data_IF_835040079162
#
_entry.id   IF_835040079162
#
_cell.length_a   1.000
_cell.length_b   1.000
_cell.length_c   1.000
_cell.angle_alpha   90.00
_cell.angle_beta   90.00
_cell.angle_gamma   90.00
#
_symmetry.space_group_name_H-M   'P 1'
#
loop_
_entity.id
_entity.type
_entity.pdbx_description
1 polymer ?
#
# COMPACT_ATOMS: atom_id res chain seq x y z
N UNK A 1 63.17 -39.71 58.68
CA UNK A 1 62.53 -40.64 58.06
C UNK A 1 60.99 -40.64 58.69
N UNK A 2 59.97 -40.45 57.73
CA UNK A 2 58.04 -40.92 57.81
C UNK A 2 57.93 -39.22 58.25
N UNK A 3 57.23 -38.61 57.40
CA UNK A 3 56.14 -38.80 56.23
C UNK A 3 54.85 -38.12 56.98
N UNK A 4 54.65 -37.19 56.39
CA UNK A 4 53.33 -36.29 56.01
C UNK A 4 52.23 -37.33 55.69
N UNK A 5 50.95 -37.30 56.32
CA UNK A 5 49.93 -36.87 55.03
C UNK A 5 48.89 -36.19 55.76
N UNK A 6 48.01 -35.12 55.48
CA UNK A 6 47.42 -34.05 55.22
C UNK A 6 46.36 -34.35 54.38
N UNK A 7 45.04 -35.01 55.00
CA UNK A 7 43.67 -35.33 54.09
C UNK A 7 43.54 -34.13 53.97
N UNK A 8 43.61 -33.76 52.27
CA UNK A 8 42.80 -32.54 51.72
C UNK A 8 41.67 -33.07 51.21
N UNK A 9 40.22 -32.91 52.06
CA UNK A 9 39.15 -32.57 51.64
C UNK A 9 38.63 -32.18 50.67
N UNK A 10 38.63 -33.14 49.27
CA UNK A 10 37.90 -31.56 48.17
C UNK A 10 36.51 -31.83 47.91
N UNK A 11 36.25 -30.77 48.68
CA UNK A 11 34.88 -30.10 48.24
C UNK A 11 34.32 -29.44 47.01
N UNK A 12 33.90 -30.35 46.10
CA UNK A 12 33.48 -30.30 45.36
C UNK A 12 32.33 -29.58 45.10
N UNK A 13 32.23 -28.15 44.39
CA UNK A 13 31.02 -27.45 44.52
C UNK A 13 30.45 -28.02 42.83
N UNK A 14 28.71 -29.12 43.01
CA UNK A 14 28.18 -29.04 41.72
C UNK A 14 27.20 -27.48 41.78
N UNK A 15 27.60 -26.48 40.85
CA UNK A 15 26.69 -25.81 40.40
C UNK A 15 25.75 -26.19 39.21
N UNK A 16 24.57 -26.86 39.91
CA UNK A 16 23.83 -26.77 38.55
C UNK A 16 23.37 -25.73 38.20
N UNK A 17 23.74 -25.17 36.67
CA UNK A 17 23.01 -24.74 36.30
C UNK A 17 21.36 -24.51 35.54
N UNK A 18 20.62 -24.06 36.23
CA UNK A 18 19.55 -23.91 35.59
C UNK A 18 19.26 -23.32 34.38
N UNK A 19 18.90 -24.02 33.48
CA UNK A 19 19.05 -23.30 31.85
C UNK A 19 17.03 -23.39 31.66
N UNK A 20 16.81 -22.10 32.51
CA UNK A 20 15.49 -22.10 31.93
C UNK A 20 15.36 -21.97 30.31
N UNK A 21 15.02 -22.97 30.07
CA UNK A 21 14.32 -23.32 28.51
C UNK A 21 13.28 -22.56 28.47
N UNK A 22 13.29 -21.05 27.84
CA UNK A 22 11.50 -20.71 27.72
C UNK A 22 11.51 -21.20 26.52
N UNK A 23 10.82 -21.81 26.35
CA UNK A 23 9.73 -22.70 25.68
C UNK A 23 8.90 -21.52 24.69
N UNK A 24 9.49 -21.23 23.29
CA UNK A 24 8.90 -20.05 22.75
C UNK A 24 6.87 -20.08 22.77
N UNK A 25 6.73 -19.16 23.46
CA UNK A 25 5.46 -18.68 23.92
C UNK A 25 4.78 -19.13 22.18
N UNK A 26 4.10 -19.82 22.00
CA UNK A 26 2.90 -20.40 20.80
C UNK A 26 2.18 -18.74 20.62
N UNK A 27 2.48 -17.95 19.77
CA UNK A 27 2.50 -16.48 19.34
C UNK A 27 1.41 -16.78 18.27
N UNK A 28 0.61 -17.68 18.55
CA UNK A 28 -0.72 -17.56 17.85
C UNK A 28 -1.75 -17.42 18.48
N UNK A 29 -2.38 -16.33 18.57
CA UNK A 29 -3.59 -15.24 18.95
C UNK A 29 -3.76 -14.34 17.87
N UNK A 30 -3.65 -14.17 16.57
CA UNK A 30 -4.33 -13.82 15.56
C UNK A 30 -5.72 -13.51 15.10
N UNK A 31 -6.47 -12.76 14.56
CA UNK A 31 -7.39 -12.48 14.79
C UNK A 31 -7.64 -12.04 12.67
N UNK A 32 -8.66 -12.76 12.27
CA UNK A 32 -8.94 -12.38 10.88
C UNK A 32 -10.07 -11.62 10.66
N UNK A 33 -10.49 -10.59 10.29
CA UNK A 33 -11.90 -10.24 10.01
C UNK A 33 -12.76 -11.22 9.12
N UNK A 34 -14.11 -11.22 9.90
CA UNK A 34 -15.01 -12.42 9.32
C UNK A 34 -15.79 -11.66 8.17
N UNK A 35 -17.00 -12.07 7.41
CA UNK A 35 -17.72 -11.88 6.37
C UNK A 35 -19.23 -11.58 7.68
N UNK A 36 -18.75 -11.64 8.91
CA UNK A 36 -20.67 -11.65 10.29
C UNK A 36 -20.01 -10.02 10.33
N UNK A 37 -18.88 -9.61 10.83
CA UNK A 37 -18.78 -7.92 10.76
C UNK A 37 -17.39 -7.92 12.12
N UNK A 38 -17.21 -6.92 12.50
CA UNK A 38 -15.67 -6.73 13.31
C UNK A 38 -16.08 -7.39 14.74
N UNK A 39 -17.17 -7.52 15.33
CA UNK A 39 -17.68 -8.08 16.39
C UNK A 39 -17.61 -9.82 16.29
N UNK A 40 -17.12 -10.20 15.40
CA UNK A 40 -16.90 -11.57 15.36
C UNK A 40 -15.73 -11.99 14.24
N UNK A 41 -14.46 -11.73 14.89
CA UNK A 41 -13.42 -12.31 14.13
C UNK A 41 -13.43 -14.16 13.97
N UNK A 42 -12.24 -14.11 13.36
CA UNK A 42 -12.01 -15.89 13.20
C UNK A 42 -10.50 -15.78 13.76
N UNK A 43 -10.37 -16.27 14.69
CA UNK A 43 -9.06 -16.04 15.82
C UNK A 43 -7.88 -17.36 15.55
N UNK A 44 -7.11 -17.66 15.80
CA UNK A 44 -6.34 -18.83 16.66
C UNK A 44 -5.34 -18.38 17.78
N UNK A 45 -5.58 -18.95 18.19
CA UNK A 45 -6.97 -20.21 18.66
C UNK A 45 -7.93 -19.70 18.66
N UNK A 46 -9.29 -20.67 17.95
CA UNK A 46 -10.93 -20.26 18.00
C UNK A 46 -11.54 -19.34 19.32
N UNK A 47 -11.84 -18.96 20.05
CA UNK A 47 -12.41 -18.10 20.86
C UNK A 47 -13.97 -18.17 20.39
N UNK A 48 -14.17 -19.31 20.57
CA UNK A 48 -15.74 -20.07 20.27
C UNK A 48 -15.94 -20.37 18.89
N UNK A 49 -17.74 -20.28 18.39
CA UNK A 49 -17.76 -20.59 17.23
C UNK A 49 -17.33 -19.48 16.27
N UNK A 50 -16.65 -19.88 15.26
CA UNK A 50 -15.99 -19.06 13.72
C UNK A 50 -17.30 -18.57 13.02
N UNK A 51 -17.85 -17.71 12.68
CA UNK A 51 -19.00 -16.88 11.91
C UNK A 51 -18.34 -16.87 10.47
N UNK A 52 -19.15 -17.08 9.46
CA UNK A 52 -18.67 -16.63 8.53
C UNK A 52 -17.41 -17.25 7.58
N UNK A 53 -17.25 -16.22 6.72
CA UNK A 53 -15.90 -16.99 5.55
C UNK A 53 -14.76 -15.64 6.11
N UNK A 54 -13.47 -15.97 6.53
CA UNK A 54 -12.27 -15.00 6.30
C UNK A 54 -12.04 -14.21 5.56
N UNK A 55 -12.28 -12.55 5.66
CA UNK A 55 -11.62 -12.05 4.85
C UNK A 55 -10.38 -11.94 4.25
N UNK A 56 -9.88 -11.92 2.96
CA UNK A 56 -8.76 -11.59 2.49
C UNK A 56 -8.91 -11.20 0.78
N UNK A 57 -8.00 -11.01 0.59
CA UNK A 57 -7.67 -11.10 -1.26
C UNK A 57 -7.42 -12.25 -1.80
N UNK A 58 -8.19 -12.60 -2.82
CA UNK A 58 -7.94 -14.10 -4.09
C UNK A 58 -7.26 -13.77 -5.09
N UNK A 59 -6.06 -12.67 -4.32
CA UNK A 59 -5.30 -12.74 -5.72
C UNK A 59 -3.99 -12.40 -5.98
N UNK A 60 -3.03 -12.30 -6.49
CA UNK A 60 -1.34 -12.17 -6.09
C UNK A 60 -1.02 -10.95 -5.99
N UNK A 61 -1.65 -9.76 -6.58
CA UNK A 61 -1.57 -8.27 -6.15
C UNK A 61 -2.49 -7.52 -6.13
N UNK A 62 -2.14 -6.43 -5.47
CA UNK A 62 -3.29 -5.72 -4.97
C UNK A 62 -2.66 -3.93 -5.57
N UNK A 63 -3.12 -3.14 -6.29
CA UNK A 63 -2.87 -1.76 -6.16
C UNK A 63 -3.30 -1.11 -5.23
N UNK A 64 -2.98 0.07 -5.06
CA UNK A 64 -3.36 0.90 -4.09
C UNK A 64 -3.03 2.53 -4.35
N UNK A 65 -3.61 3.46 -4.02
CA UNK A 65 -3.10 5.06 -4.73
C UNK A 65 -3.05 5.97 -3.24
N UNK A 66 -2.64 6.99 -3.33
CA UNK A 66 -2.71 8.26 -2.67
C UNK A 66 -3.79 8.92 -3.10
N UNK A 67 -4.49 9.79 -2.06
CA UNK A 67 -5.09 10.90 -2.73
C UNK A 67 -4.10 12.39 -2.61
N UNK A 68 -4.27 13.09 -3.87
CA UNK A 68 -3.35 13.81 -4.10
C UNK A 68 -3.02 15.32 -3.53
N UNK A 69 -4.24 15.94 -2.58
CA UNK A 69 -4.15 16.55 -1.98
C UNK A 69 -3.51 16.08 -0.52
N UNK A 70 -3.28 15.22 -0.49
CA UNK A 70 -2.54 14.71 1.31
C UNK A 70 -3.07 15.41 2.59
N UNK A 71 -2.22 15.71 3.31
CA UNK A 71 -2.87 16.68 4.23
C UNK A 71 -1.90 18.05 4.16
N UNK A 72 -2.71 18.98 4.82
CA UNK A 72 -1.65 20.22 5.05
C UNK A 72 -0.32 20.04 5.75
N UNK A 73 -0.48 19.12 7.05
CA UNK A 73 0.75 18.99 8.02
C UNK A 73 1.94 18.19 7.43
N UNK A 74 1.77 17.30 6.51
CA UNK A 74 2.73 16.79 6.26
C UNK A 74 3.20 16.41 4.53
N UNK A 75 4.06 16.85 3.50
CA UNK A 75 4.39 16.35 2.37
C UNK A 75 3.92 15.27 1.85
N UNK A 76 3.71 15.55 0.40
CA UNK A 76 2.88 14.49 0.18
C UNK A 76 4.22 13.21 -0.54
N UNK A 77 5.16 13.34 -0.45
CA UNK A 77 6.34 12.68 0.14
C UNK A 77 6.84 11.82 1.14
N UNK A 78 6.22 12.42 2.46
CA UNK A 78 6.19 11.88 3.81
C UNK A 78 5.13 10.96 4.02
N UNK A 79 3.99 11.31 3.23
CA UNK A 79 2.97 10.79 3.26
C UNK A 79 2.98 9.41 2.15
N UNK A 80 3.76 9.47 1.13
CA UNK A 80 3.77 8.19 0.15
C UNK A 80 4.94 7.27 1.00
N UNK A 81 6.31 7.65 1.40
CA UNK A 81 6.85 7.08 2.16
C UNK A 81 6.64 6.24 2.91
N UNK A 82 5.53 6.82 4.36
CA UNK A 82 4.83 6.21 5.58
C UNK A 82 4.17 5.05 5.21
N UNK A 83 3.09 5.47 3.80
CA UNK A 83 1.83 4.50 3.00
C UNK A 83 2.83 3.18 2.54
N UNK A 84 4.59 3.44 1.94
CA UNK A 84 5.36 2.62 1.64
C UNK A 84 5.60 1.29 2.33
N UNK A 85 6.24 2.20 3.78
CA UNK A 85 6.69 1.24 4.73
C UNK A 85 5.75 0.75 5.55
N UNK A 86 4.30 1.10 5.12
CA UNK A 86 3.17 0.47 6.00
C UNK A 86 3.05 -0.93 4.93
N UNK A 87 2.62 -0.81 3.98
CA UNK A 87 2.49 -1.89 3.51
C UNK A 87 3.54 -3.09 3.35
N UNK A 88 4.55 -2.43 3.08
CA UNK A 88 5.82 -3.21 2.96
C UNK A 88 6.30 -3.90 4.16
N UNK A 89 5.99 -3.27 5.78
CA UNK A 89 6.13 -4.14 7.03
C UNK A 89 5.21 -5.40 6.88
N UNK A 90 4.04 -5.42 6.11
CA UNK A 90 3.42 -6.42 6.27
C UNK A 90 3.34 -7.73 4.58
N UNK A 91 4.67 -6.75 3.30
CA UNK A 91 4.32 -8.02 2.19
C UNK A 91 6.00 -8.49 2.02
N UNK A 92 6.91 -7.87 3.57
CA UNK A 92 8.12 -8.34 4.00
C UNK A 92 8.31 -9.19 4.70
N UNK A 93 7.24 -8.99 5.50
CA UNK A 93 7.14 -10.26 6.71
C UNK A 93 7.61 -11.53 6.55
N UNK A 94 8.75 -11.50 7.59
CA UNK A 94 9.25 -12.90 7.08
C UNK A 94 8.38 -14.13 7.87
N UNK A 95 8.32 -15.28 7.11
CA UNK A 95 7.75 -16.55 7.15
C UNK A 95 8.42 -17.82 7.87
N UNK A 96 7.62 -18.14 8.85
CA UNK A 96 8.86 -19.36 9.41
C UNK A 96 9.68 -19.95 8.11
N UNK A 97 8.30 -20.19 6.91
CA UNK A 97 8.84 -21.47 5.72
C UNK A 97 10.46 -20.29 5.17
N UNK A 98 10.75 -19.29 5.25
CA UNK A 98 12.25 -18.56 5.04
C UNK A 98 11.24 -17.59 3.52
N UNK A 99 10.43 -17.44 3.21
CA UNK A 99 9.43 -16.44 2.18
C UNK A 99 9.00 -15.14 2.82
N UNK A 100 8.38 -14.90 2.08
CA UNK A 100 7.23 -14.05 2.12
C UNK A 100 6.06 -14.13 1.67
N UNK A 101 5.01 -13.76 2.33
CA UNK A 101 3.32 -13.54 1.86
C UNK A 101 3.35 -13.91 0.52
N UNK A 102 2.03 -14.55 0.07
CA UNK A 102 1.84 -15.10 -1.19
C UNK A 102 1.27 -13.49 -1.80
N UNK A 103 1.40 -12.63 -1.44
CA UNK A 103 0.62 -11.07 -2.21
C UNK A 103 1.47 -10.29 -1.53
N UNK A 104 1.47 -9.23 -2.84
CA UNK A 104 2.20 -8.24 -3.04
C UNK A 104 1.48 -6.82 -3.51
N UNK A 105 1.93 -5.54 -2.90
CA UNK A 105 1.04 -4.23 -3.09
C UNK A 105 1.93 -3.07 -4.06
N UNK A 106 1.31 -2.85 -5.03
CA UNK A 106 1.67 -1.97 -6.08
C UNK A 106 0.83 -0.98 -5.68
N UNK A 107 1.49 0.49 -5.38
CA UNK A 107 1.72 1.73 -5.80
C UNK A 107 1.26 1.99 -7.28
N UNK A 108 0.21 2.90 -6.96
CA UNK A 108 -0.80 3.36 -8.07
C UNK A 108 -0.49 5.09 -8.93
N UNK A 109 0.36 5.54 -7.86
CA UNK A 109 0.55 6.60 -7.77
C UNK A 109 -0.19 7.60 -6.92
N UNK A 110 -0.82 8.48 -7.49
CA UNK A 110 -1.69 9.84 -7.25
C UNK A 110 -3.05 9.44 -8.17
N UNK A 111 -4.09 9.99 -6.91
CA UNK A 111 -5.52 9.80 -7.66
C UNK A 111 -6.16 11.49 -6.76
N UNK A 112 -7.49 11.79 -7.85
CA UNK A 112 -7.98 12.75 -7.44
C UNK A 112 -9.02 12.47 -6.52
N UNK A 113 -9.43 11.12 -6.48
CA UNK A 113 -10.48 10.20 -5.37
C UNK A 113 -10.08 10.55 -3.89
N UNK A 114 -11.50 10.62 -3.26
CA UNK A 114 -11.14 11.55 -2.25
C UNK A 114 -12.19 10.83 -1.11
N UNK A 115 -12.63 9.92 -1.57
CA UNK A 115 -13.49 9.33 -0.54
C UNK A 115 -13.66 7.83 -0.65
N UNK A 116 -13.77 6.65 0.46
CA UNK A 116 -14.37 5.14 0.48
C UNK A 116 -15.42 5.35 -0.87
N UNK A 117 -15.35 4.13 -1.61
CA UNK A 117 -15.82 4.10 -2.74
C UNK A 117 -15.84 2.86 -3.54
N UNK A 118 -16.61 1.57 -3.30
CA UNK A 118 -16.74 1.23 -4.04
C UNK A 118 -18.07 0.18 -5.16
N UNK A 119 -17.57 0.92 -6.46
CA UNK A 119 -18.69 0.47 -7.57
C UNK A 119 -18.76 -0.66 -8.19
N UNK A 120 -19.83 -1.40 -8.34
CA UNK A 120 -20.04 -2.51 -8.48
C UNK A 120 -19.97 -2.60 -10.10
N UNK A 121 -19.96 -1.66 -11.00
CA UNK A 121 -20.18 -1.70 -12.37
C UNK A 121 -19.33 -1.06 -13.19
N UNK A 122 -18.59 -0.08 -12.53
CA UNK A 122 -17.42 1.01 -12.93
C UNK A 122 -15.96 0.92 -12.36
N UNK A 123 -15.07 1.44 -12.44
CA UNK A 123 -13.65 0.95 -12.18
C UNK A 123 -13.69 1.76 -10.82
N UNK A 124 -12.42 1.24 -9.88
CA UNK A 124 -12.24 1.50 -8.53
C UNK A 124 -10.90 1.90 -7.90
N UNK A 125 -10.26 2.07 -7.22
CA UNK A 125 -9.04 2.54 -6.68
C UNK A 125 -9.22 2.54 -5.08
N UNK A 126 -8.40 0.93 -4.27
CA UNK A 126 -8.16 1.58 -2.95
C UNK A 126 -7.09 2.65 -2.55
N UNK A 127 -8.02 3.49 -1.94
CA UNK A 127 -7.38 4.59 -1.76
C UNK A 127 -7.30 5.35 -0.39
N UNK A 128 -5.81 5.76 -0.47
CA UNK A 128 -5.48 6.62 0.99
C UNK A 128 -5.68 8.13 1.28
N UNK A 129 -6.53 8.27 1.65
CA UNK A 129 -6.85 9.46 2.03
C UNK A 129 -6.98 10.21 3.12
N UNK A 130 -6.91 11.70 3.64
CA UNK A 130 -6.54 12.34 4.35
C UNK A 130 -7.91 13.76 4.51
N UNK A 131 -8.91 13.55 5.89
CA UNK A 131 -9.57 14.50 5.88
C UNK A 131 -9.17 15.71 6.83
N UNK A 132 -8.35 16.84 6.47
CA UNK A 132 -7.90 17.85 7.18
C UNK A 132 -8.85 18.89 7.50
N UNK A 133 -10.22 19.31 7.07
CA UNK A 133 -11.34 20.45 6.86
C UNK A 133 -12.31 19.33 8.51
N UNK A 134 -13.15 18.23 7.68
CA UNK A 134 -14.04 17.91 8.86
C UNK A 134 -13.60 15.93 8.36
N UNK A 135 -14.00 15.44 10.14
CA UNK A 135 -14.28 14.22 9.52
C UNK A 135 -15.21 13.71 9.93
N UNK A 136 -16.00 12.72 8.56
CA UNK A 136 -17.51 12.70 8.42
C UNK A 136 -17.97 11.49 8.80
N UNK A 137 -17.38 11.06 9.97
CA UNK A 137 -17.97 9.88 11.01
C UNK A 137 -18.01 10.50 11.96
N UNK A 138 -19.17 11.02 13.04
CA UNK A 138 -19.14 11.45 13.88
C UNK A 138 -19.51 10.25 15.19
N UNK A 139 -19.59 9.27 14.41
CA UNK A 139 -19.97 8.02 15.56
C UNK A 139 -18.49 7.62 15.85
N UNK A 140 -16.99 7.97 15.20
CA UNK A 140 -16.40 7.38 15.04
C UNK A 140 -14.72 8.46 15.08
N UNK A 141 -15.74 9.77 16.25
CA UNK A 141 -15.15 10.94 16.15
C UNK A 141 -13.19 10.95 17.02
N UNK A 142 -13.18 9.34 17.61
CA UNK A 142 -11.93 9.11 18.19
C UNK A 142 -11.52 8.50 17.60
N UNK A 143 -11.91 7.81 16.50
CA UNK A 143 -11.14 6.81 15.50
C UNK A 143 -9.97 7.73 14.86
N UNK A 144 -8.91 7.23 15.01
CA UNK A 144 -7.44 8.32 13.76
C UNK A 144 -7.22 8.00 12.57
N UNK A 145 -7.81 6.83 12.32
CA UNK A 145 -7.75 6.14 10.87
C UNK A 145 -8.84 4.90 10.67
N UNK A 146 -9.68 4.46 9.73
CA UNK A 146 -10.45 3.51 9.39
C UNK A 146 -9.70 3.25 8.23
N UNK A 147 -10.08 1.75 8.06
CA UNK A 147 -10.20 0.63 6.93
C UNK A 147 -11.62 0.26 6.23
N UNK A 148 -12.01 0.85 5.25
CA UNK A 148 -13.21 0.19 4.73
C UNK A 148 -12.81 -0.60 4.09
N UNK A 149 -13.37 -1.98 3.91
CA UNK A 149 -13.92 -3.31 3.53
C UNK A 149 -14.52 -3.60 2.39
N UNK A 150 -14.83 -3.30 1.28
CA UNK A 150 -16.01 -4.28 0.50
C UNK A 150 -15.51 -5.46 0.37
N UNK A 151 -16.48 -6.27 0.26
CA UNK A 151 -16.00 -7.91 0.46
C UNK A 151 -17.32 -9.05 -0.44
N UNK A 152 -17.53 -10.05 -0.73
CA UNK A 152 -18.31 -10.96 -1.47
C UNK A 152 -18.85 -11.74 -0.48
N UNK A 153 -19.66 -11.74 0.15
CA UNK A 153 -20.40 -12.17 1.57
C UNK A 153 -19.95 -14.17 1.29
N UNK A 154 -20.31 -14.75 0.34
CA UNK A 154 -20.43 -16.19 0.29
C UNK A 154 -18.70 -17.02 0.02
N UNK A 155 -17.65 -15.65 -0.05
CA UNK A 155 -16.50 -16.40 -0.29
C UNK A 155 -15.25 -15.91 0.62
N UNK A 156 -15.82 -14.36 1.42
CA UNK A 156 -14.80 -13.73 2.01
C UNK A 156 -13.83 -12.93 1.02
N UNK A 157 -14.09 -12.96 -0.09
CA UNK A 157 -12.92 -12.22 -1.35
C UNK A 157 -13.17 -10.76 -0.99
N UNK A 158 -12.19 -10.34 -0.37
CA UNK A 158 -11.86 -8.32 -0.38
C UNK A 158 -11.83 -7.86 -2.09
N UNK A 159 -12.84 -7.22 -2.34
CA UNK A 159 -12.75 -6.36 -3.83
C UNK A 159 -12.29 -5.17 -3.85
N UNK A 160 -12.38 -4.57 -2.86
CA UNK A 160 -11.71 -3.03 -2.44
C UNK A 160 -11.41 -2.71 -1.06
N UNK A 161 -10.80 -1.43 -0.64
CA UNK A 161 -10.31 -1.50 0.82
C UNK A 161 -9.81 -0.14 0.84
N UNK A 162 -10.45 0.58 1.06
CA UNK A 162 -10.19 2.01 1.44
C UNK A 162 -9.41 2.87 2.36
N UNK A 163 -8.75 3.34 2.71
CA UNK A 163 -7.94 4.17 3.98
C UNK A 163 -8.22 5.44 4.47
N UNK A 164 -9.18 5.77 5.06
CA UNK A 164 -8.93 7.14 5.68
C UNK A 164 -8.40 7.36 6.72
N UNK A 165 -7.48 8.63 6.73
CA UNK A 165 -7.09 9.38 8.25
C UNK A 165 -7.63 10.75 8.64
N UNK A 166 -8.05 10.72 10.55
CA UNK A 166 -8.54 11.51 10.32
C UNK A 166 -7.46 12.69 10.61
N UNK A 167 -7.46 13.48 10.02
CA UNK A 167 -6.36 14.83 10.39
C UNK A 167 -6.80 16.03 10.53
N UNK A 168 -8.51 16.13 10.65
CA UNK A 168 -8.96 16.89 11.51
C UNK A 168 -8.71 17.13 12.89
N UNK A 169 -9.42 16.05 13.55
CA UNK A 169 -9.20 16.12 14.45
C UNK A 169 -8.00 15.34 15.72
N UNK A 170 -6.85 15.06 15.02
CA UNK A 170 -5.27 14.76 15.17
C UNK A 170 -4.44 15.36 14.36
N UNK A 171 -3.36 15.13 15.28
CA UNK A 171 -1.84 15.58 14.37
C UNK A 171 -0.91 14.48 14.54
N UNK A 172 -0.53 14.30 12.98
CA UNK A 172 0.57 13.40 12.73
C UNK A 172 1.50 13.79 12.50
N UNK A 173 3.07 12.52 12.80
CA UNK A 173 4.46 13.03 12.77
C UNK A 173 4.50 11.83 12.12
N UNK A 174 5.28 11.98 11.02
CA UNK A 174 6.73 10.72 10.31
C UNK A 174 7.92 10.50 11.01
N UNK A 175 8.39 11.19 12.12
CA UNK A 175 9.88 11.28 12.65
C UNK A 175 9.91 10.37 13.16
N UNK A 176 8.70 9.54 14.37
CA UNK A 176 8.82 8.43 15.02
C UNK A 176 9.73 8.84 16.67
N UNK A 177 9.71 10.38 16.53
CA UNK A 177 10.60 10.97 17.96
C UNK A 177 8.99 12.32 18.78
N UNK A 178 8.30 12.62 18.03
CA UNK A 178 7.21 13.46 17.98
C UNK A 178 6.54 13.01 19.16
N UNK A 179 5.62 13.84 20.00
CA UNK A 179 4.68 13.33 20.77
C UNK A 179 3.53 13.01 19.83
N UNK A 180 3.12 13.69 18.29
CA UNK A 180 2.28 13.96 17.68
C UNK A 180 2.00 11.78 17.70
N UNK A 181 0.89 11.46 16.86
CA UNK A 181 0.71 10.19 16.57
C UNK A 181 1.53 9.97 15.27
N UNK A 182 1.91 8.61 15.38
CA UNK A 182 2.62 8.07 14.60
C UNK A 182 1.64 7.77 13.52
N UNK A 183 2.28 8.53 12.47
CA UNK A 183 1.68 8.16 10.91
C UNK A 183 1.97 6.92 9.94
N UNK A 184 2.84 6.75 10.47
CA UNK A 184 3.46 5.26 9.90
C UNK A 184 3.11 3.96 10.65
N UNK A 185 3.37 4.02 12.22
CA UNK A 185 2.43 2.81 12.90
C UNK A 185 0.89 3.10 12.63
N UNK A 186 -0.15 3.89 12.42
CA UNK A 186 -1.37 4.06 12.04
C UNK A 186 -1.78 3.44 11.15
N UNK A 187 -0.68 3.99 9.78
CA UNK A 187 -0.75 3.25 8.72
C UNK A 187 -0.72 1.66 8.50
N UNK A 188 0.42 1.55 8.87
CA UNK A 188 0.51 -0.02 9.69
C UNK A 188 -0.72 -0.98 9.88
N UNK A 189 -1.02 -0.57 10.83
CA UNK A 189 -2.56 -0.92 11.45
C UNK A 189 -3.54 -0.88 10.39
N UNK A 190 -3.74 -0.01 9.71
CA UNK A 190 -5.39 0.16 8.66
C UNK A 190 -4.77 -0.98 7.42
N UNK A 191 -3.64 -1.44 7.36
CA UNK A 191 -3.19 -1.68 5.98
C UNK A 191 -2.78 -3.80 6.94
N UNK A 192 -3.07 -3.66 7.95
CA UNK A 192 -3.45 -4.94 8.07
C UNK A 192 -4.53 -5.22 8.35
N UNK A 193 -5.65 -4.56 8.36
CA UNK A 193 -7.69 -4.64 8.01
C UNK A 193 -7.05 -4.35 6.36
N UNK A 194 -6.86 -3.81 5.60
CA UNK A 194 -6.47 -4.04 4.44
C UNK A 194 -6.53 -5.50 3.28
N UNK A 195 -5.72 -5.77 4.59
CA UNK A 195 -5.22 -7.83 4.21
C UNK A 195 -5.98 -7.99 4.63
N UNK A 196 -6.89 -7.69 5.93
CA UNK A 196 -7.86 -9.14 6.29
C UNK A 196 -7.82 -9.02 7.91
N UNK A 197 -6.81 -8.80 8.16
CA UNK A 197 -6.23 -9.03 10.07
C UNK A 197 -7.58 -7.87 10.44
N UNK A 198 -8.27 -8.71 11.80
CA UNK A 198 -8.82 -7.72 12.51
C UNK A 198 -7.85 -7.51 13.89
N UNK A 199 -8.91 -6.68 14.71
CA UNK A 199 -8.09 -6.53 15.93
C UNK A 199 -7.44 -7.69 16.42
N UNK A 200 -6.06 -7.59 17.63
CA UNK A 200 -5.65 -8.24 18.29
C UNK A 200 -6.24 -7.93 19.78
N UNK A 201 -6.43 -8.68 20.87
CA UNK A 201 -6.07 -8.37 22.11
C UNK A 201 -4.66 -8.48 22.34
N UNK A 202 -3.92 -8.90 21.75
CA UNK A 202 -2.28 -8.54 22.11
C UNK A 202 -2.23 -7.06 22.41
N UNK A 203 -1.82 -6.54 23.12
CA UNK A 203 -1.34 -4.98 23.53
C UNK A 203 0.12 -5.22 22.65
N UNK A 204 1.07 -5.98 22.63
CA UNK A 204 2.07 -5.70 21.94
C UNK A 204 2.06 -5.72 19.91
N UNK A 205 1.17 -6.57 19.78
CA UNK A 205 0.52 -6.65 18.37
C UNK A 205 0.08 -5.46 17.40
N UNK A 206 0.61 -5.21 16.47
CA UNK A 206 0.36 -4.03 15.56
C UNK A 206 -0.96 -4.17 15.68
N UNK A 207 -1.97 -4.79 15.83
CA UNK A 207 -3.56 -4.65 15.24
C UNK A 207 -3.97 -4.53 16.76
N UNK A 208 -3.47 -4.53 18.12
CA UNK A 208 -4.24 -3.97 19.03
C UNK A 208 -4.53 -2.76 18.60
N UNK A 209 -6.10 -2.34 18.95
CA UNK A 209 -6.66 -1.51 18.42
C UNK A 209 -6.98 -0.21 19.49
N UNK A 210 -5.82 -0.02 20.42
CA UNK A 210 -5.72 1.19 21.27
C UNK A 210 -4.35 1.78 20.97
N UNK A 211 -4.02 3.20 20.19
CA UNK A 211 -2.66 3.70 20.34
C UNK A 211 -2.50 5.17 21.24
N UNK A 212 -1.72 5.46 21.64
CA UNK A 212 -1.69 6.82 22.50
C UNK A 212 0.12 7.70 21.76
N UNK A 213 -0.56 8.87 21.38
CA UNK A 213 0.31 10.03 20.98
C UNK A 213 1.82 9.58 21.66
N UNK A 214 3.08 9.24 20.40
CA UNK A 214 4.05 9.40 20.67
C UNK A 214 4.13 7.49 20.31
N UNK A 215 3.25 7.07 20.60
CA UNK A 215 3.78 5.26 20.34
C UNK A 215 4.00 5.32 18.90
N UNK A 216 4.99 4.52 18.71
CA UNK A 216 5.85 3.83 17.51
C UNK A 216 5.81 2.51 17.61
N UNK A 217 4.98 1.59 18.34
CA UNK A 217 4.95 0.26 18.14
C UNK A 217 4.40 -0.57 17.20
N UNK A 218 3.38 0.08 16.21
CA UNK A 218 2.56 -0.32 15.14
C UNK A 218 3.35 -0.20 14.06
N UNK A 219 4.61 0.29 14.59
CA UNK A 219 5.77 0.76 13.04
C UNK A 219 6.35 -0.88 12.08
N UNK A 220 6.32 -1.99 13.12
CA UNK A 220 6.62 -3.20 13.20
C UNK A 220 5.44 -4.36 13.42
N UNK A 221 5.49 -5.33 12.42
CA UNK A 221 4.84 -6.32 12.90
C UNK A 221 5.12 -7.41 14.30
N UNK A 222 4.92 -7.79 15.08
CA UNK A 222 5.07 -8.94 15.81
C UNK A 222 5.04 -10.23 15.54
N UNK A 223 5.47 -11.18 16.28
CA UNK A 223 5.35 -12.74 15.87
C UNK A 223 3.83 -13.03 15.82
N UNK A 224 3.32 -12.49 16.14
CA UNK A 224 1.44 -12.55 16.25
C UNK A 224 0.90 -12.16 14.66
N UNK A 225 1.38 -11.15 14.40
CA UNK A 225 1.02 -9.85 13.25
C UNK A 225 1.62 -11.09 11.68
N UNK A 226 3.12 -11.50 12.00
CA UNK A 226 3.85 -11.95 10.97
C UNK A 226 2.84 -13.96 10.51
N UNK A 227 3.13 -14.34 11.77
CA UNK A 227 2.24 -15.72 11.85
C UNK A 227 0.63 -15.49 11.15
N UNK A 228 -0.41 -14.34 11.58
CA UNK A 228 -1.23 -13.90 11.11
C UNK A 228 -1.27 -13.94 9.47
N UNK A 229 -0.72 -13.06 8.55
CA UNK A 229 -0.55 -12.57 7.22
C UNK A 229 0.37 -13.30 6.33
N UNK A 230 1.11 -14.40 7.08
CA UNK A 230 1.91 -15.73 6.42
C UNK A 230 0.51 -16.85 6.55
N UNK A 231 -0.51 -16.88 7.55
CA UNK A 231 -1.16 -18.03 7.25
C UNK A 231 -2.27 -17.34 6.22
N UNK A 232 -2.65 -16.02 6.25
CA UNK A 232 -3.86 -15.72 5.40
C UNK A 232 -3.38 -15.40 3.91
N UNK A 233 -2.25 -15.51 3.66
CA UNK A 233 -1.41 -15.14 2.03
C UNK A 233 -0.05 -16.18 2.52
N UNK A 234 -0.37 -17.72 2.51
CA UNK A 234 0.60 -18.74 2.49
C UNK A 234 1.96 -18.33 1.20
N UNK A 235 3.19 -18.68 1.84
CA UNK A 235 4.27 -18.00 0.88
C UNK A 235 4.20 -18.56 -0.59
N UNK A 236 4.43 -17.72 -1.41
CA UNK A 236 4.45 -18.13 -2.81
C UNK A 236 5.33 -17.07 -3.72
N UNK A 237 5.94 -17.78 -4.64
CA UNK A 237 6.77 -16.86 -5.62
C UNK A 237 5.83 -16.04 -6.35
N UNK A 238 5.64 -14.60 -6.59
CA UNK A 238 4.80 -13.95 -7.13
C UNK A 238 5.75 -13.98 -8.23
N UNK A 239 4.40 -14.27 -9.78
CA UNK A 239 4.63 -13.59 -11.00
C UNK A 239 4.31 -12.61 -11.43
N UNK A 240 5.41 -11.27 -11.37
CA UNK A 240 5.27 -9.75 -11.16
C UNK A 240 4.91 -9.83 -13.03
N UNK A 241 4.78 -10.81 -14.60
CA UNK A 241 4.17 -11.04 -15.53
C UNK A 241 2.75 -10.92 -15.54
N UNK A 242 2.02 -11.95 -14.79
CA UNK A 242 1.05 -12.12 -14.01
C UNK A 242 0.08 -11.06 -13.26
N UNK A 243 0.76 -11.22 -12.41
CA UNK A 243 0.36 -9.68 -11.43
C UNK A 243 -0.35 -8.96 -11.87
N UNK A 244 -1.33 -8.31 -11.32
CA UNK A 244 -2.59 -7.95 -11.96
C UNK A 244 -2.93 -6.65 -10.93
N UNK A 245 -2.43 -5.52 -10.60
CA UNK A 245 -3.15 -4.78 -9.67
C UNK A 245 -4.11 -4.10 -9.63
N UNK A 246 -4.79 -4.03 -11.39
CA UNK A 246 -5.92 -2.97 -11.59
C UNK A 246 -7.02 -3.56 -10.56
N UNK A 247 -7.88 -2.78 -10.08
CA UNK A 247 -8.74 -3.14 -9.39
C UNK A 247 -10.02 -3.86 -9.84
N UNK A 248 -10.95 -4.19 -9.06
CA UNK A 248 -12.20 -5.01 -9.79
C UNK A 248 -12.82 -3.98 -10.58
N UNK A 249 -13.51 -4.15 -11.97
CA UNK A 249 -13.95 -3.70 -12.91
C UNK A 249 -13.29 -2.18 -13.45
N UNK A 250 -11.73 -2.37 -13.34
CA UNK A 250 -10.61 -1.26 -13.47
C UNK A 250 -9.89 -0.26 -12.69
N UNK A 251 -9.41 0.12 -13.06
CA UNK A 251 -8.78 1.12 -12.53
C UNK A 251 -9.22 2.90 -12.77
N UNK A 252 -9.86 3.78 -11.39
CA UNK A 252 -10.38 4.96 -11.59
C UNK A 252 -9.72 5.85 -10.41
N UNK A 253 -9.17 6.75 -11.38
CA UNK A 253 -8.84 8.09 -10.96
C UNK A 253 -9.48 9.08 -9.98
N UNK A 254 -11.10 9.01 -10.38
CA UNK A 254 -11.92 9.92 -9.76
C UNK A 254 -13.32 8.64 -8.90
N UNK A 255 -13.33 9.49 -8.30
CA UNK A 255 -14.69 8.72 -7.44
C UNK A 255 -15.87 9.19 -7.97
N UNK A 256 -16.46 8.87 -9.47
CA UNK A 256 -17.22 9.17 -9.86
C UNK A 256 -18.29 8.05 -10.54
N UNK A 257 -20.00 8.14 -10.72
CA UNK A 257 -20.46 6.87 -11.33
C UNK A 257 -20.26 6.39 -12.35
N UNK A 258 -19.83 7.48 -13.16
CA UNK A 258 -19.81 6.43 -14.40
C UNK A 258 -18.02 6.52 -15.47
N UNK A 259 -17.53 5.55 -14.29
CA UNK A 259 -15.53 5.58 -14.77
C UNK A 259 -15.78 4.01 -15.32
N UNK A 260 -16.14 4.59 -16.74
CA UNK A 260 -16.24 3.02 -17.38
C UNK A 260 -14.94 2.82 -17.98
N UNK A 261 -14.39 1.63 -17.72
CA UNK A 261 -13.26 0.66 -18.43
C UNK A 261 -12.74 1.74 -20.00
N UNK A 262 -11.43 2.19 -19.46
CA UNK A 262 -10.83 2.21 -20.51
C UNK A 262 -10.99 4.16 -20.98
N UNK A 263 -11.08 5.13 -20.10
CA UNK A 263 -10.85 6.33 -20.24
C UNK A 263 -9.25 6.47 -19.57
N UNK A 264 -8.28 6.30 -20.08
CA UNK A 264 -7.19 6.83 -20.37
C UNK A 264 -7.00 8.37 -20.13
N UNK A 265 -7.75 9.46 -19.39
CA UNK A 265 -7.48 10.13 -19.27
C UNK A 265 -6.64 11.08 -18.96
N UNK A 266 -5.35 11.34 -19.77
CA UNK A 266 -3.76 11.61 -19.80
C UNK A 266 -4.65 13.44 -19.09
N UNK A 267 -4.21 13.81 -18.22
CA UNK A 267 -4.81 15.61 -18.06
C UNK A 267 -4.33 16.25 -18.91
N UNK A 268 -5.51 16.63 -19.81
CA UNK A 268 -5.54 18.24 -20.06
C UNK A 268 -4.63 18.88 -20.51
N UNK A 269 -3.35 18.78 -20.45
CA UNK A 269 -2.17 19.98 -20.49
C UNK A 269 -2.92 20.97 -21.67
N UNK A 270 -3.16 22.27 -20.76
CA UNK A 270 -4.18 23.23 -21.34
C UNK A 270 -2.77 23.82 -22.25
N UNK A 271 -3.13 23.58 -23.21
CA UNK A 271 -2.30 23.95 -24.77
C UNK A 271 -2.52 25.56 -24.50
N UNK A 272 -2.38 26.44 -24.35
CA UNK A 272 -2.41 27.94 -24.73
C UNK A 272 -2.60 28.28 -26.27
N UNK A 273 -4.19 28.59 -25.92
CA UNK A 273 -4.72 28.61 -27.27
C UNK A 273 -3.84 29.87 -28.55
N UNK A 274 -3.96 29.63 -29.24
CA UNK A 274 -3.03 30.15 -30.53
C UNK A 274 -3.61 31.93 -29.97
N UNK A 275 -2.58 32.54 -29.68
CA UNK A 275 -2.87 34.48 -29.12
C UNK A 275 -1.55 35.05 -28.58
N UNK A 276 0.16 34.48 -28.74
CA UNK A 276 0.84 35.11 -28.10
C UNK A 276 2.08 35.11 -29.22
N UNK A 277 2.17 35.99 -30.39
CA UNK A 277 3.61 35.88 -31.24
C UNK A 277 3.41 37.88 -31.57
N UNK A 278 3.32 38.36 -30.34
CA UNK A 278 3.62 40.08 -30.24
C UNK A 278 4.07 39.95 -29.02
N UNK A 279 5.58 39.39 -28.06
CA UNK A 279 6.92 40.32 -27.87
C UNK A 279 7.46 39.71 -28.15
N UNK A 280 8.68 40.33 -28.61
CA UNK A 280 10.00 40.22 -28.49
C UNK A 280 10.99 40.84 -29.96
N UNK A 281 10.47 42.10 -30.23
CA UNK A 281 11.26 43.30 -31.66
C UNK A 281 12.42 44.35 -30.85
N UNK A 282 13.02 44.05 -29.79
CA UNK A 282 14.32 44.61 -29.49
C UNK A 282 15.25 43.69 -28.76
N UNK A 283 16.20 43.77 -29.93
CA UNK A 283 17.74 43.60 -29.05
C UNK A 283 18.66 43.23 -30.29
N UNK A 284 19.40 43.81 -30.94
CA UNK A 284 20.70 43.18 -31.55
C UNK A 284 20.50 43.86 -33.41
N UNK A 285 20.61 45.23 -33.30
CA UNK A 285 21.21 45.93 -34.53
C UNK A 285 22.09 46.76 -34.29
N UNK A 286 24.04 45.97 -34.36
CA UNK A 286 24.95 46.83 -34.31
C UNK A 286 26.00 45.86 -34.93
N UNK A 287 26.65 45.32 -36.32
CA UNK A 287 27.61 44.83 -37.14
C UNK A 287 27.54 44.53 -38.37
N UNK A 288 27.90 45.80 -38.97
CA UNK A 288 27.38 45.62 -40.60
C UNK A 288 28.85 45.39 -40.47
N UNK A 289 29.48 44.93 -41.87
CA UNK A 289 30.39 44.91 -42.64
C UNK A 289 31.80 44.84 -42.67
N UNK A 290 32.51 43.33 -42.91
CA UNK A 290 33.24 43.73 -43.89
C UNK A 290 33.84 41.83 -44.14
N UNK A 291 33.33 41.67 -45.50
CA UNK A 291 34.43 40.67 -46.41
C UNK A 291 33.91 40.25 -47.45
N UNK A 292 33.96 40.20 -48.70
CA UNK A 292 34.26 40.16 -49.79
C UNK A 292 34.53 38.80 -50.38
N UNK A 293 34.26 38.18 -50.75
CA UNK A 293 35.06 37.36 -52.01
C UNK A 293 34.80 36.04 -52.39
N UNK A 294 34.33 35.25 -53.23
CA UNK A 294 33.84 34.62 -54.58
C UNK A 294 34.81 32.95 -54.22
N UNK A 295 34.08 32.15 -55.50
CA UNK A 295 33.17 30.77 -55.45
C UNK A 295 33.92 29.44 -55.92
N UNK A 296 33.62 28.80 -55.81
CA UNK A 296 33.35 27.35 -56.44
C UNK A 296 33.50 26.24 -56.29
N UNK A 297 31.98 25.49 -56.49
CA UNK A 297 32.26 23.52 -56.68
C UNK A 297 32.56 22.44 -55.74
N UNK A 298 31.40 21.70 -55.93
CA UNK A 298 31.35 20.22 -56.09
C UNK A 298 30.74 19.28 -54.43
N UNK A 299 30.10 18.58 -55.35
CA UNK A 299 29.58 17.40 -54.71
C UNK A 299 30.35 16.24 -54.11
N UNK A 300 30.47 15.50 -53.67
CA UNK A 300 29.74 14.17 -53.72
C UNK A 300 28.29 13.77 -52.98
N UNK A 301 27.22 13.24 -52.94
CA UNK A 301 26.95 11.87 -53.16
C UNK A 301 26.92 10.80 -51.88
N UNK A 302 25.52 10.97 -50.98
CA UNK A 302 25.38 9.94 -50.45
C UNK A 302 23.89 9.20 -51.02
N UNK A 303 24.22 8.14 -51.57
CA UNK A 303 23.15 6.31 -51.96
C UNK A 303 22.32 6.22 -49.81
N UNK A 304 20.95 6.64 -49.85
CA UNK A 304 20.11 5.38 -50.34
C UNK A 304 19.47 4.39 -49.15
N UNK A 305 18.32 4.63 -48.72
CA UNK A 305 18.16 3.47 -47.96
C UNK A 305 17.16 3.45 -46.72
N UNK A 306 15.76 3.13 -47.47
CA UNK A 306 14.39 3.38 -46.80
C UNK A 306 14.21 2.75 -45.19
N UNK A 307 13.47 3.60 -44.96
CA UNK A 307 13.01 3.10 -43.58
C UNK A 307 11.18 2.18 -43.96
N UNK A 308 10.68 1.48 -43.99
CA UNK A 308 9.38 1.23 -44.44
C UNK A 308 8.45 0.95 -43.26
N UNK A 309 7.28 2.02 -43.03
CA UNK A 309 6.26 2.34 -42.12
C UNK A 309 5.66 0.90 -41.41
N UNK A 310 5.13 0.33 -40.60
CA UNK A 310 4.12 -0.81 -40.23
C UNK A 310 3.20 0.27 -40.03
N UNK A 311 1.74 -0.32 -40.50
CA UNK A 311 0.60 0.36 -40.56
C UNK A 311 -0.24 -0.18 -39.79
N UNK A 312 -1.14 0.01 -38.65
CA UNK A 312 -1.99 -0.72 -38.07
C UNK A 312 -3.14 -0.33 -38.75
N UNK A 313 -3.82 -1.77 -39.29
CA UNK A 313 -5.35 -1.87 -39.80
C UNK A 313 -6.36 -2.50 -38.38
N UNK A 314 -7.50 -1.30 -38.15
CA UNK A 314 -8.58 -2.28 -36.97
C UNK A 314 -9.84 -3.14 -37.80
N UNK A 315 -9.88 -3.87 -37.28
CA UNK A 315 -10.90 -4.97 -37.65
C UNK A 315 -12.02 -5.20 -36.28
N UNK A 316 -13.13 -4.86 -36.38
CA UNK A 316 -14.32 -5.19 -36.16
C UNK A 316 -14.93 -5.91 -34.58
N UNK A 317 -15.74 -5.08 -33.75
CA UNK A 317 -17.18 -5.16 -33.69
C UNK A 317 -17.33 -6.23 -33.38
N UNK A 318 -18.62 -6.89 -32.41
CA UNK A 318 -19.51 -7.68 -32.07
C UNK A 318 -20.27 -7.16 -31.05
N UNK A 319 -21.85 -7.43 -31.34
CA UNK A 319 -22.49 -6.57 -30.56
C UNK A 319 -23.57 -7.95 -30.32
N UNK A 320 -23.52 -8.15 -28.71
CA UNK A 320 -25.29 -8.65 -27.95
C UNK A 320 -25.37 -9.33 -26.54
N UNK A 321 -26.21 -8.13 -25.99
CA UNK A 321 -27.41 -8.56 -25.16
C UNK A 321 -27.37 -9.14 -23.97
N UNK A 322 -27.64 -8.81 -23.00
CA UNK A 322 -28.95 -8.75 -22.07
C UNK A 322 -28.58 -10.21 -21.19
N UNK A 323 -28.93 -10.27 -19.61
CA UNK A 323 -30.41 -9.43 -18.71
C UNK A 323 -30.07 -9.89 -17.71
N UNK A 324 -30.48 -9.40 -16.62
CA UNK A 324 -31.39 -9.86 -14.98
C UNK A 324 -30.44 -9.81 -14.14
N UNK A 325 -30.80 -8.90 -13.05
CA UNK A 325 -31.30 -8.63 -11.55
C UNK A 325 -31.93 -10.35 -10.98
N UNK A 326 -31.70 -10.41 -9.98
CA UNK A 326 -31.44 -9.43 -8.89
C UNK A 326 -30.39 -10.09 -8.12
#
# INVERSE_FOLDING_TARGET
MDSSTAARTLVRWLTAALVLVVAPSEAAAYCFSSTCGEEQPICVPSEGEPCGNVRHWMRDCVGYALQRNGTASLTLVEVADAARAAFGAWTLAQCDTGDYPGIDVIEMGEVACNRKEFNPIAGNVNVVTFYDADWPYPKDSDALALTWVSFVPSTGEIVDADIEVNTSSFTFSVSGTSTDYDLVGVLTHEVGHFFGMAHSLDQESTMRGDVLPGDTGLRSLMNDDVAGICALYPSKTIDYATCNPIPLHGFASECEPDQYKGSCSAPAGRFPSEGAWEVIAAAIGLGMWLCRRTPGKARPKFVGGSRAMCEVEPQRAHRSCALSQP
#
